data_IF_397053146042
#
_entry.id   IF_397053146042
#
_cell.length_a   1.000
_cell.length_b   1.000
_cell.length_c   1.000
_cell.angle_alpha   90.00
_cell.angle_beta   90.00
_cell.angle_gamma   90.00
#
_symmetry.space_group_name_H-M   'P 1'
#
loop_
_entity.id
_entity.type
_entity.pdbx_description
1 polymer ?
#
# COMPACT_ATOMS: atom_id res chain seq x y z
N UNK A 1 -14.38 44.65 -18.19
CA UNK A 1 -12.95 45.12 -17.33
C UNK A 1 -13.68 44.82 -16.36
N UNK A 2 -13.13 44.65 -15.62
CA UNK A 2 -13.36 44.38 -13.89
C UNK A 2 -12.49 45.77 -13.18
N UNK A 3 -13.28 46.51 -12.08
CA UNK A 3 -12.69 47.61 -11.44
C UNK A 3 -13.00 47.28 -9.91
N UNK A 4 -12.05 47.39 -9.36
CA UNK A 4 -11.55 47.12 -7.41
C UNK A 4 -12.16 48.82 -7.29
N UNK A 5 -12.81 49.05 -6.41
CA UNK A 5 -12.64 50.22 -6.09
C UNK A 5 -13.26 49.87 -4.05
N UNK A 6 -12.89 50.63 -3.32
CA UNK A 6 -13.46 50.53 -1.76
C UNK A 6 -14.00 51.53 -1.57
N UNK A 7 -15.33 51.41 -0.91
CA UNK A 7 -16.02 52.36 -0.56
C UNK A 7 -16.40 52.35 1.26
N UNK A 8 -15.98 53.84 1.10
CA UNK A 8 -15.72 53.42 2.86
C UNK A 8 -16.61 55.39 3.33
N UNK A 9 -17.31 54.96 4.31
CA UNK A 9 -17.54 56.48 5.03
C UNK A 9 -16.63 57.30 5.33
N UNK A 10 -15.67 57.88 5.34
CA UNK A 10 -14.91 59.05 6.31
C UNK A 10 -15.08 60.11 6.22
N UNK A 11 -15.16 60.69 7.62
CA UNK A 11 -16.18 62.09 8.08
C UNK A 11 -16.91 61.98 8.57
N UNK A 12 -18.19 61.57 7.65
CA UNK A 12 -19.72 61.23 6.96
C UNK A 12 -20.18 61.37 6.13
N UNK A 13 -18.96 61.72 5.06
CA UNK A 13 -19.07 61.18 3.71
C UNK A 13 -18.34 60.08 3.12
N UNK A 14 -19.83 59.45 1.83
CA UNK A 14 -19.25 58.51 1.54
C UNK A 14 -18.23 58.34 0.40
N UNK A 15 -17.22 58.23 0.31
CA UNK A 15 -15.84 58.19 -0.73
C UNK A 15 -15.77 57.08 -1.53
N UNK A 16 -15.27 56.86 -2.42
CA UNK A 16 -14.77 55.58 -3.72
C UNK A 16 -13.79 55.95 -3.84
N UNK A 17 -12.33 55.28 -3.65
CA UNK A 17 -10.98 55.25 -3.89
C UNK A 17 -10.69 53.99 -4.76
N UNK A 18 -9.81 54.20 -6.00
CA UNK A 18 -9.63 53.29 -6.61
C UNK A 18 -8.30 52.93 -5.84
N UNK A 19 -8.08 51.84 -4.94
CA UNK A 19 -6.76 51.35 -4.76
C UNK A 19 -5.64 51.29 -5.34
N UNK A 20 -5.95 50.40 -6.65
CA UNK A 20 -5.19 50.08 -7.26
C UNK A 20 -5.60 49.92 -9.13
N UNK A 21 -4.74 51.34 -9.80
CA UNK A 21 -5.28 51.56 -11.08
C UNK A 21 -4.79 50.07 -11.80
N UNK A 22 -3.57 49.52 -11.65
CA UNK A 22 -2.66 48.93 -12.38
C UNK A 22 -3.22 47.39 -12.18
N UNK A 23 -3.93 47.13 -10.80
CA UNK A 23 -4.44 45.60 -10.93
C UNK A 23 -5.62 45.26 -11.49
N UNK A 24 -5.22 44.51 -12.09
CA UNK A 24 -5.76 43.72 -13.59
C UNK A 24 -6.51 42.12 -12.77
N UNK A 25 -7.56 42.21 -11.98
CA UNK A 25 -8.26 40.59 -11.23
C UNK A 25 -7.79 39.74 -12.49
N UNK A 26 -8.56 39.87 -13.50
CA UNK A 26 -8.37 39.19 -14.70
C UNK A 26 -6.98 38.17 -14.68
N UNK A 27 -5.88 38.83 -14.19
CA UNK A 27 -4.17 37.72 -14.29
C UNK A 27 -4.03 37.42 -12.90
N UNK A 28 -4.75 37.69 -12.00
CA UNK A 28 -4.54 37.02 -10.44
C UNK A 28 -5.49 36.34 -10.41
N UNK A 29 -6.20 35.15 -10.74
CA UNK A 29 -6.79 34.73 -10.39
C UNK A 29 -6.77 33.63 -9.40
N UNK A 30 -7.05 32.80 -8.54
CA UNK A 30 -6.60 31.89 -7.96
C UNK A 30 -8.18 31.08 -7.31
N UNK A 31 -8.08 29.94 -8.35
CA UNK A 31 -9.05 28.71 -8.19
C UNK A 31 -8.94 28.13 -6.51
N UNK A 32 -10.57 27.90 -6.56
CA UNK A 32 -10.61 26.36 -5.31
C UNK A 32 -9.87 24.91 -5.72
N UNK A 33 -9.79 24.63 -4.55
CA UNK A 33 -9.41 23.08 -5.34
C UNK A 33 -10.16 22.21 -6.30
N UNK A 34 -10.06 21.24 -6.66
CA UNK A 34 -10.52 20.30 -7.20
C UNK A 34 -11.55 19.67 -5.65
N UNK A 35 -12.42 19.62 -5.80
CA UNK A 35 -13.40 17.98 -5.19
C UNK A 35 -14.04 16.85 -5.40
N UNK A 36 -14.01 16.28 -4.46
CA UNK A 36 -14.47 14.66 -4.78
C UNK A 36 -13.60 13.76 -5.53
N UNK A 37 -12.07 14.13 -5.00
CA UNK A 37 -11.09 12.79 -5.84
C UNK A 37 -11.81 11.54 -5.14
N UNK A 38 -11.78 10.99 -6.31
CA UNK A 38 -11.81 9.85 -6.15
C UNK A 38 -11.25 8.25 -7.11
N UNK A 39 -10.73 7.57 -6.96
CA UNK A 39 -10.27 6.20 -7.24
C UNK A 39 -10.81 5.02 -7.89
N UNK A 40 -10.35 4.32 -8.88
CA UNK A 40 -10.98 2.84 -9.44
C UNK A 40 -10.06 2.58 -9.78
N UNK A 41 -9.14 1.07 -9.27
CA UNK A 41 -8.35 0.46 -9.17
C UNK A 41 -8.45 -0.44 -10.01
N UNK A 42 -7.97 -1.03 -11.86
CA UNK A 42 -8.31 -1.95 -12.07
C UNK A 42 -6.82 -2.72 -12.23
N UNK A 43 -7.41 -4.15 -13.11
CA UNK A 43 -5.61 -5.04 -13.45
C UNK A 43 -4.87 -4.41 -14.12
N UNK A 44 -5.07 -3.27 -14.93
CA UNK A 44 -4.10 -2.41 -16.10
C UNK A 44 -3.78 -1.07 -15.64
N UNK A 45 -4.78 -0.63 -15.50
CA UNK A 45 -4.66 1.01 -14.75
C UNK A 45 -5.63 1.14 -12.93
N UNK A 46 -4.82 2.52 -13.12
CA UNK A 46 -5.83 3.27 -11.97
C UNK A 46 -6.24 4.73 -12.30
N UNK A 47 -7.54 4.66 -12.38
CA UNK A 47 -8.38 6.25 -12.76
C UNK A 47 -8.70 6.67 -11.72
N UNK A 48 -8.10 7.69 -11.45
CA UNK A 48 -8.44 9.08 -10.56
C UNK A 48 -9.51 10.31 -11.31
N UNK A 49 -10.53 10.51 -11.15
CA UNK A 49 -11.39 11.32 -11.17
C UNK A 49 -11.29 12.46 -9.99
N UNK A 50 -11.63 13.65 -10.66
CA UNK A 50 -12.60 15.00 -9.76
C UNK A 50 -13.83 15.56 -10.12
N UNK A 51 -14.16 16.24 -8.97
CA UNK A 51 -15.09 17.37 -9.88
C UNK A 51 -14.80 18.95 -9.48
N UNK A 52 -14.81 20.22 -10.78
CA UNK A 52 -14.98 20.95 -10.84
C UNK A 52 -16.63 21.66 -11.54
N UNK A 53 -16.60 23.04 -11.23
CA UNK A 53 -17.72 23.65 -12.09
C UNK A 53 -18.24 23.32 -13.53
N UNK A 54 -18.99 23.10 -13.82
CA UNK A 54 -18.81 22.55 -15.45
C UNK A 54 -18.38 23.50 -16.76
N UNK A 55 -18.71 24.76 -16.19
CA UNK A 55 -18.42 25.51 -17.20
C UNK A 55 -16.81 26.35 -16.91
N UNK A 56 -15.93 25.54 -16.51
CA UNK A 56 -14.21 25.70 -16.12
C UNK A 56 -13.71 24.26 -16.76
N UNK A 57 -14.18 23.38 -16.89
CA UNK A 57 -13.69 22.06 -17.51
C UNK A 57 -13.16 22.12 -18.29
N UNK A 58 -13.43 22.82 -19.33
CA UNK A 58 -13.01 23.51 -20.82
C UNK A 58 -11.27 24.14 -20.61
N UNK A 59 -11.24 24.93 -19.82
CA UNK A 59 -10.43 26.22 -19.75
C UNK A 59 -9.43 25.90 -18.87
N UNK A 60 -9.31 24.95 -18.02
CA UNK A 60 -8.52 24.50 -16.50
C UNK A 60 -7.33 23.12 -16.98
N UNK A 61 -6.61 23.41 -16.87
CA UNK A 61 -5.54 22.75 -16.80
C UNK A 61 -4.85 21.81 -15.51
N UNK A 62 -4.69 20.74 -15.00
CA UNK A 62 -4.51 20.05 -13.88
C UNK A 62 -2.98 19.43 -13.72
N UNK A 63 -2.81 19.29 -12.39
CA UNK A 63 -1.54 18.51 -12.07
C UNK A 63 -2.30 17.41 -10.79
N UNK A 64 -1.69 16.46 -11.28
CA UNK A 64 -1.87 15.16 -10.66
C UNK A 64 -0.59 14.99 -9.68
N UNK A 65 -0.24 14.96 -8.49
CA UNK A 65 0.59 14.37 -7.61
C UNK A 65 0.41 13.27 -6.73
N UNK A 66 1.32 12.05 -7.06
CA UNK A 66 0.97 11.02 -6.02
C UNK A 66 2.06 10.54 -5.55
N UNK A 67 1.99 9.96 -4.16
CA UNK A 67 3.42 8.84 -4.04
C UNK A 67 2.84 7.58 -3.21
N UNK A 68 3.81 6.94 -2.80
CA UNK A 68 3.80 5.83 -1.66
C UNK A 68 2.70 6.81 -0.28
N UNK A 69 1.76 6.06 0.32
CA UNK A 69 1.41 5.97 1.02
C UNK A 69 2.44 6.54 2.46
N UNK A 70 3.55 5.83 2.95
CA UNK A 70 4.88 5.99 3.86
C UNK A 70 5.87 6.96 3.49
N UNK A 71 5.89 7.25 2.17
CA UNK A 71 6.75 8.19 1.41
C UNK A 71 6.25 10.13 1.73
N UNK A 72 7.27 10.26 1.60
CA UNK A 72 7.04 12.31 1.53
C UNK A 72 6.76 12.89 0.71
N UNK A 73 5.82 14.04 0.83
CA UNK A 73 5.39 14.84 -0.84
C UNK A 73 6.86 15.40 -1.56
N UNK A 74 8.26 15.30 -0.86
CA UNK A 74 9.06 15.91 -1.65
C UNK A 74 9.61 14.75 -2.27
N UNK A 75 9.09 13.60 -2.28
CA UNK A 75 9.41 12.58 -3.11
C UNK A 75 8.19 12.18 -4.22
N UNK A 76 7.44 12.95 -3.85
CA UNK A 76 6.08 12.49 -4.86
C UNK A 76 5.94 12.66 -6.25
N UNK A 77 5.72 11.74 -6.85
CA UNK A 77 5.74 11.99 -9.08
C UNK A 77 4.40 13.08 -9.38
N UNK A 78 4.90 13.65 -10.12
CA UNK A 78 4.00 14.84 -10.57
C UNK A 78 3.39 14.09 -12.13
N UNK A 79 1.70 13.95 -12.48
CA UNK A 79 1.93 13.67 -13.88
C UNK A 79 0.74 14.74 -14.04
N UNK A 80 1.03 15.79 -15.34
CA UNK A 80 0.01 16.45 -16.34
C UNK A 80 -1.21 15.39 -16.67
N UNK A 81 -2.49 15.82 -16.81
CA UNK A 81 -2.98 14.92 -18.02
C UNK A 81 -3.00 15.80 -19.00
N UNK A 82 -3.31 14.94 -20.37
CA UNK A 82 -3.06 15.23 -21.63
C UNK A 82 -4.12 15.79 -21.78
N UNK A 83 -5.17 16.09 -21.52
CA UNK A 83 -6.67 16.80 -21.47
C UNK A 83 -6.75 17.31 -20.17
N UNK A 84 -8.04 18.54 -20.74
CA UNK A 84 -8.81 19.20 -20.10
C UNK A 84 -10.07 19.03 -19.08
N UNK A 85 -9.61 16.99 -19.83
CA UNK A 85 -11.15 16.58 -18.61
C UNK A 85 -10.62 16.22 -17.40
N UNK A 86 -11.56 16.08 -16.36
CA UNK A 86 -11.16 16.17 -14.72
C UNK A 86 -11.05 14.81 -14.65
N UNK A 87 -10.21 13.70 -15.39
CA UNK A 87 -9.82 12.45 -15.35
C UNK A 87 -8.68 12.49 -15.65
N UNK A 88 -7.74 11.52 -14.88
CA UNK A 88 -6.38 11.08 -15.34
C UNK A 88 -6.08 9.21 -15.37
N UNK A 89 -5.37 8.70 -15.88
CA UNK A 89 -5.02 7.29 -15.61
C UNK A 89 -3.53 7.55 -15.50
N UNK A 90 -3.46 6.24 -14.58
CA UNK A 90 -2.00 6.02 -14.36
C UNK A 90 -1.84 4.70 -14.70
N UNK A 91 -0.59 4.27 -15.89
CA UNK A 91 -1.02 2.94 -16.23
C UNK A 91 -0.12 2.20 -15.04
N UNK A 92 -0.55 0.74 -14.68
CA UNK A 92 0.10 -0.36 -13.62
C UNK A 92 1.25 -0.36 -13.67
N UNK A 93 2.17 -0.09 -14.69
CA UNK A 93 3.45 -0.46 -14.68
C UNK A 93 4.08 0.65 -14.06
N UNK A 94 3.56 1.89 -13.81
CA UNK A 94 4.11 2.88 -12.77
C UNK A 94 3.35 2.73 -11.74
N UNK A 95 3.08 1.49 -11.21
CA UNK A 95 2.81 1.26 -9.47
C UNK A 95 3.20 -0.30 -9.20
N UNK A 96 3.35 0.25 -8.10
CA UNK A 96 4.54 -1.33 -7.40
C UNK A 96 3.04 -1.75 -7.01
N UNK A 97 2.82 -3.18 -7.10
CA UNK A 97 2.15 -4.44 -6.69
C UNK A 97 1.82 -4.09 -5.18
N UNK A 98 0.54 -4.44 -4.86
CA UNK A 98 0.47 -4.72 -3.29
C UNK A 98 0.84 -3.51 -2.29
N UNK A 99 1.19 -2.04 -3.38
CA UNK A 99 1.79 -0.90 -2.54
C UNK A 99 0.47 0.23 -2.42
N UNK A 100 0.32 0.93 -0.88
CA UNK A 100 -0.86 2.04 -0.94
C UNK A 100 -0.18 3.37 -1.57
N UNK A 101 -1.05 3.75 -2.52
CA UNK A 101 -0.66 5.23 -2.90
C UNK A 101 -1.29 6.08 -2.30
N UNK A 102 -1.11 7.57 -2.12
CA UNK A 102 -1.89 8.45 -2.32
C UNK A 102 -2.22 10.01 -3.13
N UNK A 103 -2.83 10.27 -3.62
CA UNK A 103 -2.92 11.31 -5.04
C UNK A 103 -4.11 12.59 -4.22
N UNK A 104 -3.09 13.61 -4.90
CA UNK A 104 -3.84 15.07 -4.91
C UNK A 104 -3.96 15.88 -5.98
N UNK A 105 -4.92 16.11 -6.26
CA UNK A 105 -4.79 17.28 -7.50
C UNK A 105 -4.83 18.82 -7.27
N UNK A 106 -4.30 19.37 -8.52
CA UNK A 106 -5.09 21.10 -8.03
C UNK A 106 -4.89 21.28 -9.73
N UNK A 107 -5.82 22.62 -9.81
CA UNK A 107 -6.19 23.18 -10.75
C UNK A 107 -5.27 24.48 -11.04
N UNK A 108 -5.27 24.72 -12.58
CA UNK A 108 -4.78 26.46 -12.64
C UNK A 108 -5.53 26.56 -14.09
N UNK A 109 -5.78 27.90 -14.39
CA UNK A 109 -6.61 27.92 -16.03
C UNK A 109 -4.92 27.74 -16.73
N UNK A 110 -5.63 27.38 -18.14
CA UNK A 110 -4.84 26.86 -19.25
C UNK A 110 -3.98 28.01 -19.57
N UNK A 111 -2.72 27.57 -19.88
CA UNK A 111 -1.40 28.08 -20.62
C UNK A 111 -2.06 28.72 -21.89
N UNK A 112 -2.75 27.69 -22.53
CA UNK A 112 -3.23 28.08 -23.78
C UNK A 112 -4.81 29.07 -23.95
N UNK A 113 -5.16 29.93 -22.59
CA UNK A 113 -6.14 30.37 -22.53
C UNK A 113 -5.71 32.28 -21.92
N UNK A 114 -5.57 32.78 -22.99
CA UNK A 114 -4.76 34.57 -23.11
C UNK A 114 -5.58 35.25 -22.40
N UNK A 115 -7.04 34.78 -22.18
CA UNK A 115 -8.21 35.75 -21.29
C UNK A 115 -7.89 35.96 -20.02
N UNK A 116 -7.39 35.23 -18.90
CA UNK A 116 -7.18 34.97 -17.47
C UNK A 116 -5.94 34.07 -17.52
N UNK A 117 -5.36 34.92 -16.49
CA UNK A 117 -4.43 34.01 -15.89
C UNK A 117 -4.79 33.94 -14.40
N UNK A 118 -4.19 32.75 -14.22
CA UNK A 118 -4.02 32.08 -12.75
C UNK A 118 -2.89 31.62 -12.07
N UNK A 119 -2.53 31.50 -10.66
CA UNK A 119 -2.27 30.72 -10.08
C UNK A 119 -2.29 29.40 -9.86
N UNK A 120 -1.86 28.37 -9.33
CA UNK A 120 -2.27 27.17 -9.14
C UNK A 120 -3.13 27.28 -8.00
N UNK A 121 -3.74 26.75 -8.15
CA UNK A 121 -4.96 26.06 -7.02
C UNK A 121 -3.79 25.36 -5.43
N UNK A 122 -4.84 25.57 -4.57
CA UNK A 122 -4.09 24.47 -3.43
C UNK A 122 -4.44 23.30 -3.90
N UNK A 123 -3.68 22.31 -3.46
CA UNK A 123 -4.23 21.26 -3.17
C UNK A 123 -5.27 20.75 -2.43
N UNK A 124 -6.18 19.13 -3.30
CA UNK A 124 -7.55 19.12 -2.88
C UNK A 124 -7.13 18.15 -1.84
N UNK A 125 -8.32 17.48 -1.55
CA UNK A 125 -7.83 16.41 -0.51
C UNK A 125 -7.74 15.22 -0.67
N UNK A 126 -6.91 14.33 -0.16
CA UNK A 126 -6.20 13.01 -0.62
C UNK A 126 -7.24 12.16 -1.27
N UNK A 127 -6.73 11.35 -2.11
CA UNK A 127 -7.36 9.69 -2.31
C UNK A 127 -6.42 9.04 -2.18
N UNK A 128 -6.91 7.61 -1.76
CA UNK A 128 -5.90 6.17 -1.60
C UNK A 128 -6.52 5.47 -1.98
N UNK A 129 -5.39 4.74 -2.95
CA UNK A 129 -5.53 3.62 -3.75
C UNK A 129 -4.45 2.37 -3.98
N UNK A 130 -4.83 1.16 -4.25
CA UNK A 130 -3.70 0.14 -3.77
C UNK A 130 -3.86 -0.57 -4.93
N UNK A 131 -2.64 -0.48 -6.33
CA UNK A 131 -2.46 -1.62 -7.44
C UNK A 131 -2.95 -3.37 -6.47
N UNK A 132 -3.97 -3.52 -6.66
CA UNK A 132 -4.16 -5.33 -5.90
C UNK A 132 -3.30 -5.92 -6.80
N UNK A 133 -2.68 -6.55 -5.48
CA UNK A 133 -1.54 -7.69 -5.66
C UNK A 133 -1.76 -9.04 -6.79
N UNK A 134 -1.11 -9.11 -7.27
CA UNK A 134 -1.18 -10.70 -7.23
C UNK A 134 -0.96 -11.40 -6.32
N UNK A 135 -2.48 -12.14 -5.90
CA UNK A 135 -2.48 -13.40 -4.96
C UNK A 135 -1.97 -13.98 -5.24
N UNK A 136 -0.34 -13.78 -5.06
CA UNK A 136 0.26 -15.17 -4.45
C UNK A 136 -0.87 -15.26 -2.80
N UNK A 137 -0.89 -16.44 -3.44
CA UNK A 137 -1.61 -17.06 -2.06
C UNK A 137 -0.61 -16.28 -1.01
N UNK A 138 -0.82 -15.61 -0.23
CA UNK A 138 0.50 -15.61 0.66
C UNK A 138 0.46 -16.90 1.56
N UNK A 139 1.46 -16.93 1.48
CA UNK A 139 1.93 -18.73 2.21
C UNK A 139 1.82 -18.71 3.31
N UNK A 140 1.08 -17.84 4.21
CA UNK A 140 1.14 -17.98 4.99
C UNK A 140 -0.49 -18.13 5.83
N UNK A 141 -1.20 -18.25 4.88
CA UNK A 141 -3.01 -18.48 5.33
C UNK A 141 -2.97 -20.23 4.76
N UNK A 142 -1.73 -21.11 4.56
CA UNK A 142 -2.00 -22.38 4.06
C UNK A 142 -1.87 -22.75 6.04
N UNK A 143 -2.90 -22.37 6.37
CA UNK A 143 -3.50 -23.41 7.76
C UNK A 143 -2.76 -24.44 8.40
N UNK A 144 -2.32 -23.78 9.12
CA UNK A 144 -1.76 -24.71 10.39
C UNK A 144 -2.29 -25.75 11.32
N UNK A 145 -3.68 -25.55 11.00
CA UNK A 145 -5.27 -26.21 10.94
C UNK A 145 -5.59 -27.81 9.83
N UNK A 146 -4.81 -26.90 8.74
CA UNK A 146 -5.54 -28.09 7.56
C UNK A 146 -3.73 -29.40 7.99
N UNK A 147 -2.93 -29.02 8.32
CA UNK A 147 -1.70 -29.70 8.67
C UNK A 147 -2.00 -31.20 9.66
N UNK A 148 -2.59 -30.46 10.33
CA UNK A 148 -3.28 -30.50 12.23
C UNK A 148 -4.06 -32.04 11.65
N UNK A 149 -5.27 -31.61 10.68
CA UNK A 149 -6.30 -32.71 10.24
C UNK A 149 -5.68 -34.23 9.25
N UNK A 150 -4.09 -33.96 8.73
CA UNK A 150 -3.51 -34.37 8.15
C UNK A 150 -2.54 -35.78 9.24
N UNK A 151 -2.54 -35.16 9.88
CA UNK A 151 -1.34 -35.72 10.93
C UNK A 151 -2.56 -36.33 11.82
N UNK A 152 -3.47 -36.36 12.54
CA UNK A 152 -4.01 -36.88 13.53
C UNK A 152 -4.22 -38.40 12.96
N UNK A 153 -4.93 -38.18 11.60
CA UNK A 153 -5.57 -39.26 11.39
C UNK A 153 -4.66 -40.61 10.77
N UNK A 154 -3.59 -40.42 10.13
CA UNK A 154 -2.42 -40.78 9.64
C UNK A 154 -1.41 -41.97 11.64
N UNK A 155 -1.02 -40.93 12.39
CA UNK A 155 -0.54 -41.21 13.76
C UNK A 155 -1.49 -42.25 14.34
N UNK A 156 -2.58 -41.86 14.65
CA UNK A 156 -3.68 -42.45 15.21
C UNK A 156 -4.00 -44.06 14.65
N UNK A 157 -3.93 -44.20 13.24
CA UNK A 157 -3.64 -45.30 12.37
C UNK A 157 -2.34 -46.39 12.47
N UNK A 158 -1.32 -45.63 13.16
CA UNK A 158 -0.09 -46.49 13.55
C UNK A 158 -0.04 -46.82 14.70
N UNK A 159 -0.50 -46.32 15.32
CA UNK A 159 -0.84 -46.39 17.05
C UNK A 159 -1.72 -47.70 17.02
N UNK A 160 -3.06 -47.72 16.15
CA UNK A 160 -3.60 -48.55 16.33
C UNK A 160 -3.17 -50.27 15.65
N UNK A 161 -2.28 -49.87 14.56
CA UNK A 161 -1.78 -50.92 13.80
C UNK A 161 -0.73 -51.78 14.90
N UNK A 162 -0.10 -50.04 15.65
CA UNK A 162 1.27 -51.35 16.33
C UNK A 162 0.35 -51.69 17.67
N UNK A 163 -0.76 -51.34 18.42
CA UNK A 163 -1.54 -51.97 19.58
C UNK A 163 -1.64 -53.64 18.83
N UNK A 164 -2.40 -53.29 17.77
CA UNK A 164 -2.74 -54.70 17.51
C UNK A 164 -1.66 -55.61 17.33
N UNK A 165 -0.47 -55.30 16.83
CA UNK A 165 0.64 -56.00 16.37
C UNK A 165 1.53 -56.38 17.70
N UNK A 166 1.70 -55.29 18.69
CA UNK A 166 2.20 -55.56 19.80
C UNK A 166 1.30 -56.35 20.92
N UNK A 167 -0.41 -56.46 20.68
CA UNK A 167 -1.10 -57.18 21.32
C UNK A 167 -0.90 -59.20 20.58
N UNK A 168 -0.59 -59.12 19.35
CA UNK A 168 -0.47 -60.39 18.68
C UNK A 168 1.01 -60.66 19.16
N UNK A 169 2.03 -60.12 19.17
CA UNK A 169 3.21 -60.04 19.60
C UNK A 169 3.28 -60.59 21.47
N UNK A 170 2.70 -60.18 22.11
CA UNK A 170 2.93 -61.02 23.46
C UNK A 170 1.87 -62.24 23.70
N UNK A 171 1.73 -62.55 22.61
CA UNK A 171 1.56 -64.15 22.65
C UNK A 171 2.92 -65.23 21.64
N UNK A 172 3.85 -64.42 21.85
CA UNK A 172 5.24 -65.25 21.17
C UNK A 172 6.49 -64.41 22.17
N UNK A 173 6.64 -64.22 23.34
CA UNK A 173 7.35 -64.11 24.60
C UNK A 173 7.07 -65.08 25.96
N UNK A 174 6.85 -66.56 25.10
CA UNK A 174 7.01 -67.35 26.56
C UNK A 174 7.85 -68.53 25.79
N UNK A 175 8.52 -68.62 24.68
CA UNK A 175 9.57 -69.76 24.34
C UNK A 175 10.68 -69.50 23.61
N UNK A 176 11.90 -69.86 24.55
CA UNK A 176 13.40 -69.63 24.17
C UNK A 176 13.68 -68.28 24.74
N UNK A 177 13.77 -68.09 26.27
CA UNK A 177 15.30 -67.86 26.95
C UNK A 177 15.62 -69.38 27.23
N UNK A 178 16.65 -69.97 26.85
CA UNK A 178 17.72 -70.90 27.64
C UNK A 178 18.38 -71.52 26.65
N UNK A 179 19.72 -71.31 25.67
CA UNK A 179 20.54 -70.81 26.54
C UNK A 179 22.11 -70.94 25.88
N UNK A 180 22.24 -70.03 25.26
CA UNK A 180 23.95 -70.64 25.24
C UNK A 180 24.72 -69.31 24.62
N UNK A 181 25.77 -68.66 24.71
CA UNK A 181 26.80 -67.82 24.13
C UNK A 181 27.77 -67.56 25.15
N UNK A 182 29.10 -68.23 24.90
CA UNK A 182 30.33 -67.99 25.31
C UNK A 182 31.02 -66.57 24.13
N UNK A 183 31.47 -65.74 24.72
CA UNK A 183 32.37 -64.76 24.21
C UNK A 183 33.39 -65.53 23.80
N UNK A 184 34.42 -64.64 22.62
CA UNK A 184 35.23 -64.25 22.62
C UNK A 184 35.05 -63.20 21.51
N UNK A 185 35.93 -61.57 22.01
CA UNK A 185 36.53 -61.41 20.84
C UNK A 185 36.33 -60.05 19.71
N UNK A 186 36.47 -59.07 20.03
CA UNK A 186 37.66 -58.23 18.78
C UNK A 186 36.77 -56.84 17.80
N UNK A 187 37.52 -55.69 18.39
CA UNK A 187 37.31 -54.79 17.00
C UNK A 187 36.52 -53.94 17.44
N UNK A 188 36.48 -52.55 18.53
CA UNK A 188 36.70 -50.84 17.97
C UNK A 188 37.72 -50.45 17.12
N UNK A 189 37.72 -49.20 15.87
CA UNK A 189 36.68 -48.02 16.51
C UNK A 189 36.11 -47.12 14.98
N UNK A 190 35.97 -46.12 15.76
CA UNK A 190 36.05 -44.62 14.65
C UNK A 190 34.23 -43.72 14.99
N UNK A 191 34.96 -42.51 15.50
CA UNK A 191 34.82 -41.26 15.27
C UNK A 191 33.61 -40.43 15.08
N UNK A 192 33.08 -39.48 14.45
CA UNK A 192 33.57 -38.61 15.74
C UNK A 192 32.77 -37.22 15.80
N UNK A 193 32.60 -36.09 16.58
CA UNK A 193 31.77 -34.72 16.09
C UNK A 193 30.24 -34.93 16.43
N UNK A 194 30.18 -34.21 18.16
CA UNK A 194 30.23 -33.31 18.51
C UNK A 194 30.18 -31.70 17.48
N UNK A 195 28.43 -31.13 17.66
CA UNK A 195 29.47 -29.41 18.11
C UNK A 195 27.79 -28.93 19.40
N UNK A 196 28.11 -28.79 19.91
CA UNK A 196 27.37 -27.59 20.60
C UNK A 196 27.24 -26.16 19.97
N UNK A 197 25.89 -25.61 20.00
CA UNK A 197 26.10 -24.08 20.58
C UNK A 197 24.68 -23.16 20.54
N UNK A 198 24.16 -23.04 21.68
CA UNK A 198 23.03 -22.39 22.22
C UNK A 198 23.43 -21.43 21.77
N UNK A 199 22.58 -20.19 21.66
CA UNK A 199 22.50 -19.06 21.61
C UNK A 199 21.31 -17.62 22.15
N UNK A 200 21.18 -17.19 22.99
CA UNK A 200 20.40 -16.61 23.77
C UNK A 200 20.08 -15.40 22.83
N UNK A 201 19.57 -14.57 22.69
CA UNK A 201 18.97 -13.30 22.35
C UNK A 201 18.19 -12.36 23.35
N UNK A 202 19.17 -11.01 24.14
CA UNK A 202 19.02 -9.88 25.06
C UNK A 202 18.69 -8.91 24.03
N UNK A 203 17.54 -8.61 24.03
CA UNK A 203 17.64 -6.81 23.33
C UNK A 203 17.74 -6.11 24.59
N UNK A 204 18.24 -4.76 24.19
CA UNK A 204 18.29 -3.92 25.04
C UNK A 204 18.20 -2.63 24.19
N UNK A 205 17.37 -1.36 24.66
CA UNK A 205 17.11 -0.57 23.88
C UNK A 205 17.58 0.83 25.56
N UNK A 206 17.99 1.99 25.18
CA UNK A 206 17.81 3.23 25.70
C UNK A 206 19.03 2.96 26.24
N UNK A 207 20.18 4.66 26.07
CA UNK A 207 19.21 5.84 25.90
C UNK A 207 20.18 6.67 24.79
#
# INVERSE_FOLDING_TARGET
GYRVSLQGNFFGHNHTYIIFPEYNPRKHIKLDPPLKIQSNVTASKCQIWWSVPWYLVEILQYELQYKEYSMSWEIALNKTPPSSLPHIEIEAAELHSGIAYIARVRCKISENEDSYHSQWSEWSQTTVFQRAGVQIISGKILNTRTMQFLFIPLSFGTLLYLFWNCKLSSRYCCFLTSGQKASPALTFPRQLLSFSHSIIFTMGILR
#
